data_IF_386235553180
#
_entry.id   IF_386235553180
#
_cell.length_a   1.000
_cell.length_b   1.000
_cell.length_c   1.000
_cell.angle_alpha   90.00
_cell.angle_beta   90.00
_cell.angle_gamma   90.00
#
_symmetry.space_group_name_H-M   'P 1'
#
loop_
_entity.id
_entity.type
_entity.pdbx_description
1 polymer ?
#
# COMPACT_ATOMS: atom_id res chain seq x y z
N UNK A 1 8.03 -12.13 10.21
CA UNK A 1 8.33 -12.23 11.73
C UNK A 1 6.80 -12.95 12.62
N UNK A 2 6.90 -13.62 13.65
CA UNK A 2 5.06 -14.17 13.99
C UNK A 2 4.40 -13.13 14.81
N UNK A 3 4.94 -12.87 15.34
CA UNK A 3 4.84 -11.82 16.41
C UNK A 3 4.17 -9.97 16.13
N UNK A 4 3.03 -10.40 15.73
CA UNK A 4 2.74 -8.77 14.91
C UNK A 4 1.33 -8.54 15.30
N UNK A 5 0.75 -7.31 15.46
CA UNK A 5 -0.62 -7.73 15.75
C UNK A 5 -1.28 -7.51 14.63
N UNK A 6 -1.13 -7.01 13.08
CA UNK A 6 -1.76 -6.99 12.40
C UNK A 6 -1.80 -8.51 11.50
N UNK A 7 -0.94 -9.27 11.64
CA UNK A 7 -1.10 -10.77 11.39
C UNK A 7 -2.49 -11.78 11.25
N UNK A 8 -2.94 -12.28 10.38
CA UNK A 8 -4.41 -13.00 10.12
C UNK A 8 -3.99 -14.31 9.99
N UNK A 9 -4.01 -15.25 10.83
CA UNK A 9 -3.71 -17.06 10.54
C UNK A 9 -5.11 -17.57 10.39
N UNK A 10 -5.27 -18.58 9.25
CA UNK A 10 -6.20 -18.95 9.63
C UNK A 10 -6.17 -20.40 10.45
N UNK A 11 -7.31 -20.39 11.29
CA UNK A 11 -7.33 -21.58 12.50
C UNK A 11 -7.37 -23.01 12.16
N UNK A 12 -7.82 -23.01 10.96
CA UNK A 12 -8.63 -24.42 10.41
C UNK A 12 -8.10 -25.41 9.02
N UNK A 13 -7.04 -24.33 8.99
CA UNK A 13 -6.58 -24.87 7.87
C UNK A 13 -4.72 -24.76 7.44
N UNK A 14 -4.65 -25.45 7.72
CA UNK A 14 -3.01 -26.04 7.34
C UNK A 14 -2.48 -25.74 5.99
N UNK A 15 -0.95 -25.20 6.13
CA UNK A 15 -0.40 -24.65 4.72
C UNK A 15 -0.84 -23.66 4.19
N UNK A 16 -2.12 -23.11 4.60
CA UNK A 16 -2.34 -21.69 4.02
C UNK A 16 -1.07 -20.47 4.53
N UNK A 17 -1.34 -19.64 3.42
CA UNK A 17 -0.27 -18.34 3.35
C UNK A 17 -0.77 -17.76 4.52
N UNK A 18 0.38 -16.91 5.45
CA UNK A 18 -0.17 -16.08 6.49
C UNK A 18 -0.58 -14.73 5.88
N UNK A 19 -1.37 -14.09 6.24
CA UNK A 19 -1.76 -12.92 5.81
C UNK A 19 -1.61 -11.63 6.89
N UNK A 20 -1.34 -10.56 6.51
CA UNK A 20 -1.88 -9.38 6.94
C UNK A 20 -2.14 -8.41 7.15
N UNK A 21 -3.43 -7.84 7.76
CA UNK A 21 -3.81 -6.52 7.57
C UNK A 21 -3.37 -5.27 7.97
N UNK A 22 -1.98 -5.07 7.55
CA UNK A 22 -1.43 -3.69 7.34
C UNK A 22 -2.03 -2.75 6.50
N UNK A 23 -2.23 -1.63 7.37
CA UNK A 23 -2.35 -0.62 6.41
C UNK A 23 -1.33 -0.15 4.88
N UNK A 24 -1.79 -0.21 4.06
CA UNK A 24 -0.59 0.21 2.77
C UNK A 24 0.19 -1.29 2.05
N UNK A 25 -0.86 -2.35 2.50
CA UNK A 25 -0.83 -3.54 1.95
C UNK A 25 -1.03 -4.10 0.69
N UNK A 26 -0.66 -4.35 -0.19
CA UNK A 26 -0.82 -4.01 -1.67
C UNK A 26 -1.45 -5.72 -1.90
N UNK A 27 -1.36 -7.07 -1.03
CA UNK A 27 -1.50 -8.05 -1.76
C UNK A 27 -2.27 -9.05 -0.74
N UNK A 28 -1.96 -8.29 1.11
CA UNK A 28 -2.81 -8.68 1.97
C UNK A 28 -1.73 -9.63 2.64
N UNK A 29 -0.61 -10.55 1.97
CA UNK A 29 0.36 -11.30 2.58
C UNK A 29 1.21 -10.64 3.43
N UNK A 30 1.39 -11.38 4.24
CA UNK A 30 2.54 -10.93 5.30
C UNK A 30 3.98 -11.32 4.70
N UNK A 31 4.29 -10.87 4.11
CA UNK A 31 5.56 -10.47 3.43
C UNK A 31 6.34 -9.26 3.61
N UNK A 32 7.67 -9.24 3.32
CA UNK A 32 8.16 -7.70 3.22
C UNK A 32 8.08 -7.58 1.86
N UNK A 33 8.07 -7.70 0.81
CA UNK A 33 7.88 -7.71 -0.57
C UNK A 33 6.40 -6.41 -0.05
N UNK A 34 5.13 -6.74 0.10
CA UNK A 34 3.95 -6.19 0.70
C UNK A 34 3.28 -5.05 1.97
N UNK A 35 4.46 -5.15 3.05
CA UNK A 35 4.17 -4.72 4.04
C UNK A 35 4.02 -3.14 3.68
N UNK A 36 3.45 -2.42 4.20
CA UNK A 36 3.25 -1.11 4.39
C UNK A 36 3.93 -0.13 5.72
N UNK A 37 4.00 -1.02 6.76
CA UNK A 37 5.33 0.00 7.38
C UNK A 37 6.39 0.16 7.77
N UNK A 38 7.32 -1.50 7.33
CA UNK A 38 8.44 -1.69 6.83
C UNK A 38 8.93 -0.92 5.44
N UNK A 39 9.63 -0.29 5.28
CA UNK A 39 10.46 0.59 4.13
C UNK A 39 9.52 1.15 3.77
N UNK A 40 9.17 1.38 1.98
CA UNK A 40 8.68 1.85 1.64
C UNK A 40 7.24 1.26 1.05
N UNK A 41 6.12 1.78 1.34
CA UNK A 41 5.36 1.59 1.34
C UNK A 41 4.65 2.31 -0.09
N UNK A 42 3.27 1.03 -0.66
CA UNK A 42 3.08 1.35 -1.96
C UNK A 42 1.53 0.67 -1.82
N UNK A 43 0.77 1.33 -1.65
CA UNK A 43 -0.75 0.71 -1.54
C UNK A 43 -1.63 1.39 -2.29
N UNK A 44 -2.71 1.08 -2.56
CA UNK A 44 -4.09 1.13 -3.35
C UNK A 44 -5.15 0.69 -2.43
N UNK A 45 -6.04 1.62 -2.12
CA UNK A 45 -7.39 1.43 -1.52
C UNK A 45 -8.51 1.99 -2.03
N UNK A 46 -9.67 1.92 -1.96
CA UNK A 46 -10.93 2.44 -1.77
C UNK A 46 -11.87 2.94 -0.34
N UNK A 47 -11.42 4.22 -0.46
CA UNK A 47 -11.99 5.23 0.96
C UNK A 47 -13.60 5.97 0.31
N UNK A 48 -14.65 5.76 1.20
CA UNK A 48 -15.81 6.46 1.47
C UNK A 48 -15.23 7.85 1.75
N UNK A 49 -15.72 8.30 0.94
CA UNK A 49 -15.53 10.29 0.91
C UNK A 49 -16.48 10.53 0.86
N UNK A 50 -17.81 10.89 2.21
CA UNK A 50 -18.88 11.04 2.04
C UNK A 50 -20.16 10.14 1.00
N UNK A 51 -20.81 10.28 0.14
CA UNK A 51 -21.76 9.23 -0.25
C UNK A 51 -21.06 8.68 -1.52
N UNK A 52 -19.93 9.07 -1.79
CA UNK A 52 -19.14 8.56 -3.28
C UNK A 52 -17.34 7.60 -2.23
N UNK A 53 -17.11 6.73 -3.28
CA UNK A 53 -16.13 6.45 -3.25
C UNK A 53 -14.82 6.69 -4.14
N UNK A 54 -13.19 6.69 -3.33
CA UNK A 54 -12.47 7.37 -3.45
C UNK A 54 -11.07 6.25 -3.84
N UNK A 55 -10.37 6.64 -4.95
CA UNK A 55 -9.44 5.56 -5.11
C UNK A 55 -8.10 6.28 -4.35
N UNK A 56 -7.32 6.11 -3.32
CA UNK A 56 -6.30 6.20 -2.44
C UNK A 56 -5.48 5.57 -2.55
N UNK A 57 -3.99 6.27 -3.15
CA UNK A 57 -3.00 5.58 -3.70
C UNK A 57 -2.09 6.24 -2.35
N UNK A 58 -1.34 5.35 -1.55
CA UNK A 58 -0.35 5.48 -0.26
C UNK A 58 1.15 5.13 -0.60
N UNK A 59 1.82 6.32 -0.43
CA UNK A 59 3.03 6.13 -0.08
C UNK A 59 3.69 6.31 0.93
N UNK A 60 5.55 5.82 1.19
CA UNK A 60 5.75 7.08 2.49
C UNK A 60 6.61 7.78 1.85
N UNK A 61 6.47 8.86 3.17
CA UNK A 61 7.23 10.00 2.83
C UNK A 61 8.94 10.05 2.51
N UNK A 62 9.39 11.04 1.48
CA UNK A 62 10.61 10.65 0.98
C UNK A 62 11.62 11.29 2.20
N UNK A 63 10.75 12.16 3.01
CA UNK A 63 11.68 13.19 3.89
C UNK A 63 11.76 12.52 5.03
N UNK A 64 13.36 12.07 5.19
CA UNK A 64 14.18 11.41 6.01
C UNK A 64 13.54 11.74 7.86
N UNK A 65 13.03 12.95 8.20
CA UNK A 65 12.59 13.63 9.47
C UNK A 65 11.16 13.40 9.54
N UNK A 66 10.31 13.17 8.40
CA UNK A 66 9.16 12.26 8.51
C UNK A 66 8.83 10.98 8.79
N UNK A 67 9.55 10.01 8.01
CA UNK A 67 9.96 8.77 8.42
C UNK A 67 9.99 8.44 9.66
N UNK A 68 10.76 8.95 10.36
CA UNK A 68 10.63 8.65 11.73
C UNK A 68 9.54 9.23 12.71
N UNK A 69 8.59 10.03 11.68
CA UNK A 69 7.18 10.46 12.43
C UNK A 69 5.69 9.16 12.17
N UNK A 70 5.25 8.41 13.23
CA UNK A 70 4.53 7.61 12.32
C UNK A 70 3.47 8.31 11.94
N UNK A 71 3.16 9.53 12.21
CA UNK A 71 1.72 10.54 12.03
C UNK A 71 2.09 11.21 10.60
N UNK A 72 3.11 10.74 10.07
CA UNK A 72 3.28 11.59 8.82
C UNK A 72 4.40 10.76 8.10
N UNK A 73 4.47 9.67 8.46
CA UNK A 73 5.06 8.77 7.81
C UNK A 73 4.41 8.10 6.25
N UNK A 74 3.36 7.88 6.21
CA UNK A 74 2.39 7.65 5.06
C UNK A 74 1.70 8.57 4.40
N UNK A 75 1.39 9.36 3.03
CA UNK A 75 0.97 9.86 1.95
C UNK A 75 -0.20 9.53 1.30
N UNK A 76 -1.42 10.08 1.64
CA UNK A 76 -2.54 9.48 0.79
C UNK A 76 -2.60 10.83 -0.33
N UNK A 77 -2.82 9.83 -1.52
CA UNK A 77 -2.91 11.14 -3.08
C UNK A 77 -4.29 9.68 -3.70
N UNK A 78 -5.25 11.10 -3.78
CA UNK A 78 -6.51 10.49 -4.35
C UNK A 78 -6.26 10.72 -6.04
N UNK A 79 -6.54 9.33 -6.37
CA UNK A 79 -6.60 9.19 -7.67
C UNK A 79 -7.73 9.41 -8.08
N UNK A 80 -7.52 9.52 -10.01
CA UNK A 80 -8.86 9.74 -11.06
C UNK A 80 -9.49 8.71 -11.17
N UNK A 81 -10.98 8.20 -11.03
CA UNK A 81 -11.52 7.20 -10.90
C UNK A 81 -11.76 6.79 -12.69
N UNK A 82 -11.26 7.54 -13.45
CA UNK A 82 -11.89 7.30 -14.86
C UNK A 82 -10.06 6.44 -14.98
N UNK A 83 -10.05 5.23 -15.21
CA UNK A 83 -9.56 4.27 -16.20
C UNK A 83 -8.18 5.12 -16.31
N UNK A 84 -8.07 5.58 -17.72
CA UNK A 84 -6.81 6.01 -18.40
C UNK A 84 -5.99 6.71 -17.87
N UNK A 85 -6.66 7.53 -17.25
CA UNK A 85 -6.09 8.84 -16.06
C UNK A 85 -5.43 8.28 -15.43
N UNK A 86 -6.27 7.48 -14.18
CA UNK A 86 -6.00 6.97 -13.06
C UNK A 86 -4.21 5.72 -13.30
N UNK A 87 -4.68 5.33 -14.31
CA UNK A 87 -3.49 4.36 -14.62
C UNK A 87 -2.01 5.36 -14.93
N UNK A 88 -2.51 6.31 -15.82
CA UNK A 88 -1.42 7.48 -16.22
C UNK A 88 -0.85 8.32 -14.65
N UNK A 89 -1.34 7.99 -13.82
CA UNK A 89 -1.49 8.94 -12.47
C UNK A 89 -0.37 7.71 -11.85
N UNK A 90 -0.76 6.53 -11.59
CA UNK A 90 0.25 5.50 -10.75
C UNK A 90 1.21 5.07 -11.74
N UNK A 91 1.26 5.28 -13.35
CA UNK A 91 2.67 5.33 -13.77
C UNK A 91 3.68 6.23 -13.80
N UNK A 92 2.63 7.66 -13.27
CA UNK A 92 4.19 8.81 -13.09
C UNK A 92 4.45 8.54 -11.86
N UNK A 93 3.83 8.34 -10.46
CA UNK A 93 4.24 7.95 -9.43
C UNK A 93 5.06 6.80 -8.77
N UNK A 94 4.82 5.68 -9.67
CA UNK A 94 5.57 4.20 -9.43
C UNK A 94 7.39 4.39 -10.69
N UNK A 95 6.26 4.69 -11.93
CA UNK A 95 7.96 4.20 -12.78
C UNK A 95 8.28 5.61 -13.23
N UNK A 96 7.79 6.57 -13.30
CA UNK A 96 8.85 7.84 -13.91
C UNK A 96 9.32 8.72 -12.52
N UNK A 97 8.58 8.40 -10.98
CA UNK A 97 9.39 8.34 -9.87
C UNK A 97 10.38 7.02 -9.18
N UNK A 98 10.72 6.50 -9.63
CA UNK A 98 11.70 5.07 -9.26
C UNK A 98 11.26 4.81 -8.04
N UNK A 99 10.29 4.69 -8.00
CA UNK A 99 9.62 4.49 -6.23
C UNK A 99 10.04 3.25 -6.16
N UNK A 100 9.00 1.95 -6.82
CA UNK A 100 9.05 0.80 -6.49
C UNK A 100 8.42 0.33 -7.38
N UNK A 101 9.44 -0.01 -8.69
CA UNK A 101 9.42 -0.43 -10.06
C UNK A 101 8.83 -2.52 -9.87
N UNK A 102 9.48 -2.72 -8.81
CA UNK A 102 9.54 -4.04 -8.19
C UNK A 102 7.69 -4.81 -8.23
N UNK A 103 6.84 -3.44 -8.15
CA UNK A 103 5.46 -3.98 -7.39
C UNK A 103 4.95 -3.08 -8.57
N UNK A 104 5.18 -2.43 -10.06
CA UNK A 104 4.40 -1.58 -10.83
C UNK A 104 3.70 -2.70 -11.45
N UNK A 105 3.89 -3.67 -11.99
CA UNK A 105 2.68 -4.77 -12.28
C UNK A 105 1.56 -5.15 -12.07
N UNK A 106 1.67 -5.23 -10.43
CA UNK A 106 0.51 -5.02 -9.34
C UNK A 106 0.00 -3.94 -9.46
N UNK A 107 0.36 -2.49 -10.00
CA UNK A 107 -0.34 -1.68 -9.43
C UNK A 107 -1.13 -0.92 -10.89
N UNK A 108 -0.80 -1.26 -12.19
CA UNK A 108 -1.76 -0.77 -12.88
C UNK A 108 -2.34 -2.44 -13.99
#
# INVERSE_FOLDING_TARGET
KSNNSYIRKSIKATGMPVFSAEPGNMCGLSSYKYTGITGKALGLSAKKTGKKETIVLTTSHKKGSRVMRPSSLQLEAGLNKQSKKGLAQIAKAVDAGFYRKDLLDLAT
#
